data_IF_165093407624
#
_entry.id   IF_165093407624
#
_cell.length_a   1.000
_cell.length_b   1.000
_cell.length_c   1.000
_cell.angle_alpha   90.00
_cell.angle_beta   90.00
_cell.angle_gamma   90.00
#
_symmetry.space_group_name_H-M   'P 1'
#
loop_
_entity.id
_entity.type
_entity.pdbx_description
1 polymer ?
#
# COMPACT_ATOMS: atom_id res chain seq x y z
N UNK A 1 -21.93 -5.46 3.86
CA UNK A 1 -21.32 -5.81 3.21
C UNK A 1 -20.80 -6.96 3.73
N UNK A 2 -20.35 -7.86 2.35
CA UNK A 2 -19.59 -9.36 2.39
C UNK A 2 -18.41 -9.44 3.27
N UNK A 3 -18.12 -9.91 4.50
CA UNK A 3 -16.94 -10.45 4.62
C UNK A 3 -16.15 -10.95 3.66
N UNK A 4 -14.63 -10.99 4.27
CA UNK A 4 -13.44 -11.65 3.34
C UNK A 4 -13.44 -13.05 4.28
N UNK A 5 -13.17 -14.18 3.59
CA UNK A 5 -12.52 -15.47 4.72
C UNK A 5 -11.24 -15.16 4.36
N UNK A 6 -10.50 -14.43 4.97
CA UNK A 6 -8.77 -14.68 5.33
C UNK A 6 -8.79 -14.27 6.41
N UNK A 7 -7.75 -15.03 6.81
CA UNK A 7 -7.21 -14.95 8.04
C UNK A 7 -5.94 -14.79 8.44
N UNK A 8 -5.51 -14.64 9.89
CA UNK A 8 -3.57 -13.98 10.17
C UNK A 8 -3.02 -14.84 10.11
N UNK A 9 -3.89 -16.41 10.56
CA UNK A 9 -2.81 -17.64 9.85
C UNK A 9 -2.48 -18.30 8.36
N UNK A 10 -3.63 -17.88 7.45
CA UNK A 10 -3.33 -17.65 6.51
C UNK A 10 -2.11 -16.70 5.76
N UNK A 11 -1.83 -15.59 6.15
CA UNK A 11 -0.65 -14.93 5.86
C UNK A 11 0.18 -14.52 6.12
N UNK A 12 0.42 -15.31 7.91
CA UNK A 12 1.36 -15.67 8.86
C UNK A 12 1.95 -17.43 8.50
N UNK A 13 1.59 -17.72 7.65
CA UNK A 13 2.04 -19.43 6.97
C UNK A 13 3.54 -19.34 6.33
N UNK A 14 4.14 -19.90 6.50
CA UNK A 14 5.69 -19.76 6.11
C UNK A 14 5.63 -19.85 4.50
N UNK A 15 4.29 -21.15 3.46
CA UNK A 15 3.87 -21.29 2.58
C UNK A 15 3.99 -19.62 2.04
N UNK A 16 2.89 -18.84 2.31
CA UNK A 16 2.80 -17.61 2.16
C UNK A 16 3.90 -16.79 2.15
N UNK A 17 4.70 -16.73 3.26
CA UNK A 17 5.51 -15.76 3.48
C UNK A 17 6.89 -16.27 2.27
N UNK A 18 7.31 -17.67 2.21
CA UNK A 18 7.88 -18.31 0.74
C UNK A 18 7.90 -17.60 -0.37
N UNK A 19 6.16 -17.41 -0.33
CA UNK A 19 5.99 -17.32 -2.20
C UNK A 19 5.73 -15.69 -2.07
N UNK A 20 5.79 -15.19 -0.95
CA UNK A 20 5.63 -13.33 -0.77
C UNK A 20 6.88 -12.84 -0.99
N UNK A 21 8.06 -13.90 -0.56
CA UNK A 21 9.76 -13.83 -1.11
C UNK A 21 9.97 -13.67 -2.15
N UNK A 22 9.48 -14.67 -3.12
CA UNK A 22 9.87 -15.25 -4.37
C UNK A 22 8.97 -13.98 -5.31
N UNK A 23 8.11 -13.19 -4.80
CA UNK A 23 7.30 -12.20 -5.37
C UNK A 23 7.93 -10.75 -5.19
N UNK A 24 8.47 -10.51 -4.00
CA UNK A 24 9.28 -9.65 -3.43
C UNK A 24 10.87 -9.39 -4.47
N UNK A 25 11.28 -10.70 -4.95
CA UNK A 25 12.76 -10.52 -5.40
C UNK A 25 12.49 -10.42 -6.67
N UNK A 26 10.96 -10.70 -7.30
CA UNK A 26 11.42 -10.50 -8.99
C UNK A 26 11.11 -9.08 -9.77
N UNK A 27 12.39 -9.81 -10.76
CA UNK A 27 13.04 -8.16 -11.27
C UNK A 27 14.03 -7.57 -10.80
N UNK A 28 14.43 -8.17 -9.65
CA UNK A 28 15.35 -7.07 -8.65
C UNK A 28 16.03 -8.21 -7.31
N UNK A 29 16.51 -9.63 -8.14
CA UNK A 29 17.51 -10.59 -7.19
C UNK A 29 18.75 -10.06 -7.27
N UNK A 30 19.65 -9.38 -8.10
CA UNK A 30 20.77 -8.80 -8.17
C UNK A 30 21.34 -7.44 -7.71
N UNK A 31 19.80 -6.99 -7.00
CA UNK A 31 20.27 -5.82 -5.19
C UNK A 31 20.90 -6.72 -4.46
N UNK A 32 21.67 -5.94 -3.88
CA UNK A 32 22.80 -6.34 -2.48
C UNK A 32 21.79 -7.02 -1.41
N UNK A 33 20.94 -6.06 -1.34
CA UNK A 33 20.17 -6.31 -0.27
C UNK A 33 19.65 -7.41 -0.06
N UNK A 34 18.66 -8.04 -1.74
CA UNK A 34 18.37 -9.02 -1.42
C UNK A 34 18.90 -10.60 -1.76
N UNK A 35 20.47 -10.23 -2.17
CA UNK A 35 21.30 -11.29 -2.52
C UNK A 35 21.90 -11.72 -0.96
N UNK A 36 21.79 -10.99 -0.23
CA UNK A 36 22.14 -10.97 1.22
C UNK A 36 21.22 -11.68 1.84
N UNK A 37 19.68 -11.26 1.81
CA UNK A 37 19.10 -11.93 2.40
C UNK A 37 18.42 -13.07 1.68
N UNK A 38 18.78 -13.71 0.52
CA UNK A 38 18.21 -14.95 -0.14
C UNK A 38 20.21 -15.77 0.19
N UNK A 39 21.30 -15.35 0.51
CA UNK A 39 22.35 -16.04 1.56
C UNK A 39 22.10 -17.12 2.84
N UNK A 40 20.82 -15.99 3.21
CA UNK A 40 20.61 -16.76 4.35
C UNK A 40 18.94 -17.24 4.69
N UNK A 41 18.83 -17.00 3.67
CA UNK A 41 17.46 -17.72 2.97
C UNK A 41 16.10 -18.04 4.33
N UNK A 42 16.36 -18.97 4.77
CA UNK A 42 15.97 -20.00 5.69
C UNK A 42 15.92 -19.19 7.28
N UNK A 43 16.50 -19.01 7.48
CA UNK A 43 17.10 -18.13 9.06
C UNK A 43 15.96 -16.91 9.11
N UNK A 44 16.34 -16.06 7.61
CA UNK A 44 15.21 -14.22 7.47
C UNK A 44 14.28 -15.17 7.39
N UNK A 45 13.52 -15.84 6.78
CA UNK A 45 12.03 -16.55 6.82
C UNK A 45 11.49 -17.17 7.99
N UNK A 46 12.50 -18.11 8.62
CA UNK A 46 12.00 -18.25 10.04
C UNK A 46 12.07 -16.72 11.17
N UNK A 47 12.83 -16.04 11.31
CA UNK A 47 12.63 -15.27 11.94
C UNK A 47 11.56 -14.61 11.56
N UNK A 48 11.23 -14.22 10.50
CA UNK A 48 9.67 -13.64 9.93
C UNK A 48 8.75 -14.07 10.62
N UNK A 49 8.59 -15.67 9.95
CA UNK A 49 7.80 -16.51 10.31
C UNK A 49 7.60 -16.70 12.16
N UNK A 50 8.31 -16.66 12.93
CA UNK A 50 8.67 -16.63 14.30
C UNK A 50 7.93 -15.54 15.18
N UNK A 51 8.14 -14.30 14.43
CA UNK A 51 7.79 -12.91 14.59
C UNK A 51 5.94 -12.95 14.67
N UNK A 52 5.46 -13.38 13.64
CA UNK A 52 4.27 -13.28 13.21
C UNK A 52 3.82 -14.96 14.48
N UNK A 53 4.39 -15.81 14.12
CA UNK A 53 3.58 -16.39 15.20
C UNK A 53 3.37 -16.27 16.75
N UNK A 54 4.24 -15.17 17.13
CA UNK A 54 4.09 -14.86 18.94
C UNK A 54 3.68 -13.53 18.54
N UNK A 55 3.19 -12.90 17.78
CA UNK A 55 3.04 -11.68 16.90
C UNK A 55 3.89 -10.63 18.05
N UNK A 56 5.05 -10.70 17.53
CA UNK A 56 6.30 -9.90 18.02
C UNK A 56 6.51 -9.10 16.99
N UNK A 57 5.91 -9.21 15.66
CA UNK A 57 6.39 -8.30 14.48
C UNK A 57 6.49 -6.86 14.65
N UNK A 58 7.45 -6.30 14.33
CA UNK A 58 7.80 -4.73 14.24
C UNK A 58 8.51 -4.54 12.83
N UNK A 59 8.01 -3.06 12.77
CA UNK A 59 8.57 -2.97 11.65
C UNK A 59 9.64 -2.64 11.57
N UNK A 60 10.62 -2.43 10.83
CA UNK A 60 11.83 -2.14 10.84
C UNK A 60 11.85 -0.42 10.34
N UNK A 61 13.60 0.06 10.82
CA UNK A 61 13.64 1.51 10.57
C UNK A 61 13.09 2.05 8.70
N UNK A 62 13.08 3.03 8.34
CA UNK A 62 12.81 3.18 7.36
C UNK A 62 14.46 4.16 6.73
N UNK A 63 14.45 3.46 5.11
CA UNK A 63 15.63 4.29 5.00
C UNK A 63 14.96 5.58 3.50
N UNK A 64 15.27 7.01 4.23
CA UNK A 64 14.63 8.35 3.45
C UNK A 64 15.41 8.10 1.95
N UNK A 65 14.76 8.48 1.01
CA UNK A 65 15.34 9.05 -0.22
C UNK A 65 14.57 9.80 -0.74
N UNK A 66 15.38 10.61 -1.37
CA UNK A 66 14.84 11.67 -1.92
C UNK A 66 15.06 11.68 -3.49
N UNK A 67 13.82 11.54 -4.57
CA UNK A 67 13.80 11.60 -5.92
C UNK A 67 13.35 12.97 -6.40
N UNK A 68 14.63 13.98 -6.98
CA UNK A 68 14.12 14.88 -7.70
C UNK A 68 13.79 14.95 -9.21
N UNK A 69 13.13 14.19 -9.78
CA UNK A 69 12.71 14.13 -11.47
C UNK A 69 11.49 13.08 -11.26
N UNK A 70 10.21 13.44 -12.20
CA UNK A 70 9.98 14.77 -11.87
C UNK A 70 9.86 16.23 -11.49
N UNK A 71 9.87 15.80 -10.26
CA UNK A 71 9.78 16.98 -8.96
C UNK A 71 10.33 16.01 -7.55
N UNK A 72 10.88 16.89 -6.92
CA UNK A 72 11.08 16.26 -5.59
C UNK A 72 10.00 15.46 -4.45
N UNK A 73 10.41 14.09 -4.51
CA UNK A 73 9.66 13.62 -3.83
C UNK A 73 10.10 12.54 -2.46
N UNK A 74 9.98 12.86 -1.12
CA UNK A 74 10.18 11.92 -0.06
C UNK A 74 9.91 10.37 -0.27
N UNK A 75 10.78 9.53 -0.74
CA UNK A 75 10.88 8.37 -0.69
C UNK A 75 10.91 7.23 0.35
N UNK A 76 9.85 6.24 1.13
CA UNK A 76 10.35 5.83 2.48
C UNK A 76 10.13 4.23 2.28
N UNK A 77 11.93 3.63 2.32
CA UNK A 77 12.27 2.56 1.51
C UNK A 77 12.42 1.87 3.11
N UNK A 78 11.49 0.54 3.26
CA UNK A 78 11.64 -0.55 4.05
C UNK A 78 12.87 -1.27 3.55
N UNK A 79 12.99 -2.34 4.90
CA UNK A 79 13.98 -3.11 4.52
C UNK A 79 13.05 -4.41 4.15
N UNK A 80 14.15 -5.44 2.83
CA UNK A 80 13.87 -6.35 2.28
C UNK A 80 12.76 -7.33 3.23
N UNK A 81 12.83 -7.71 4.16
CA UNK A 81 12.55 -8.46 5.30
C UNK A 81 10.85 -7.71 5.64
N UNK A 82 10.71 -6.40 5.51
CA UNK A 82 9.34 -6.16 5.90
C UNK A 82 8.94 -5.98 4.41
N UNK A 83 9.58 -5.77 3.25
CA UNK A 83 8.94 -5.98 2.07
C UNK A 83 8.01 -7.50 1.81
N UNK A 84 8.96 -8.48 2.32
CA UNK A 84 8.56 -9.64 2.06
C UNK A 84 7.05 -9.36 2.77
N UNK A 85 7.09 -9.62 3.71
CA UNK A 85 5.55 -9.37 4.70
C UNK A 85 4.49 -8.16 4.09
N UNK A 86 4.89 -7.34 3.55
CA UNK A 86 3.40 -6.89 2.50
C UNK A 86 3.34 -7.53 1.61
N UNK A 87 4.27 -8.08 1.13
CA UNK A 87 3.67 -8.90 -0.22
C UNK A 87 2.79 -10.07 0.48
N UNK A 88 3.37 -10.97 1.90
CA UNK A 88 2.02 -11.74 2.03
C UNK A 88 1.06 -10.99 2.22
N UNK A 89 0.68 -9.90 3.15
CA UNK A 89 -0.18 -9.38 2.90
C UNK A 89 -0.99 -9.21 1.48
N UNK A 90 -0.39 -8.33 0.48
CA UNK A 90 -0.66 -7.66 -0.83
C UNK A 90 -1.25 -8.96 -1.47
N UNK A 91 -0.46 -10.13 -1.07
CA UNK A 91 -0.92 -11.81 -2.54
C UNK A 91 -2.13 -12.13 -2.33
N UNK A 92 -2.93 -11.95 -0.56
CA UNK A 92 -3.95 -12.44 -0.16
C UNK A 92 -5.02 -11.46 0.04
N UNK A 93 -4.76 -10.56 0.06
CA UNK A 93 -5.99 -9.32 0.37
C UNK A 93 -6.57 -8.43 -1.30
N UNK A 94 -5.30 -8.39 -2.15
CA UNK A 94 -5.13 -7.69 -3.57
C UNK A 94 -6.45 -8.04 -4.01
N UNK A 95 -6.50 -9.28 -4.04
CA UNK A 95 -7.19 -9.86 -5.13
C UNK A 95 -8.53 -9.74 -4.66
N UNK A 96 -8.73 -9.56 -3.43
CA UNK A 96 -10.38 -9.76 -2.85
C UNK A 96 -10.61 -8.18 -3.18
N UNK A 97 -9.91 -7.20 -2.39
CA UNK A 97 -10.62 -5.64 -2.55
C UNK A 97 -10.55 -5.54 -4.08
N UNK A 98 -9.71 -5.73 -4.67
CA UNK A 98 -9.91 -5.44 -6.15
C UNK A 98 -11.12 -6.07 -7.08
N UNK A 99 -12.23 -6.47 -6.46
CA UNK A 99 -13.26 -7.05 -6.62
C UNK A 99 -14.70 -6.06 -6.60
N UNK A 100 -14.24 -5.44 -5.23
CA UNK A 100 -15.05 -4.44 -4.76
C UNK A 100 -14.60 -2.47 -5.32
N UNK A 101 -13.59 -2.52 -6.23
CA UNK A 101 -13.41 -1.26 -6.45
C UNK A 101 -14.06 -0.73 -7.48
N UNK A 102 -14.57 0.71 -7.77
CA UNK A 102 -15.41 1.19 -8.76
C UNK A 102 -14.96 0.91 -10.53
N UNK A 103 -15.88 0.11 -11.24
CA UNK A 103 -15.19 -0.18 -12.44
C UNK A 103 -14.03 0.38 -13.04
N UNK A 104 -14.01 1.81 -13.04
CA UNK A 104 -13.46 3.05 -13.44
C UNK A 104 -12.46 3.53 -12.50
N UNK A 105 -11.68 2.30 -11.65
CA UNK A 105 -10.33 2.55 -10.78
C UNK A 105 -9.06 2.30 -11.48
N UNK A 106 -8.03 2.91 -12.02
CA UNK A 106 -6.85 2.44 -12.66
C UNK A 106 -5.74 2.42 -11.68
N UNK A 107 -5.39 3.28 -11.22
CA UNK A 107 -4.11 3.68 -10.43
C UNK A 107 -3.79 1.86 -9.46
N UNK A 108 -2.30 1.67 -9.66
CA UNK A 108 -1.75 0.27 -9.13
C UNK A 108 -2.53 -0.73 -9.05
N UNK A 109 -3.65 -1.11 -10.04
CA UNK A 109 -4.06 -2.16 -10.40
C UNK A 109 -3.51 -3.15 -11.40
N UNK A 110 -3.80 -4.37 -11.38
CA UNK A 110 -2.66 -5.18 -12.64
C UNK A 110 -3.69 -5.14 -13.73
N UNK A 111 -3.13 -4.53 -14.88
CA UNK A 111 -3.82 -4.82 -15.78
C UNK A 111 -4.62 -3.85 -16.63
N UNK A 112 -4.57 -2.62 -15.46
CA UNK A 112 -5.30 -1.19 -15.17
C UNK A 112 -3.91 -0.42 -15.12
N UNK A 113 -4.11 1.11 -16.06
CA UNK A 113 -3.47 1.77 -16.26
C UNK A 113 -3.32 3.02 -16.75
N UNK A 114 -2.60 4.18 -16.89
CA UNK A 114 -2.74 4.95 -17.32
C UNK A 114 -3.16 4.88 -18.79
N UNK A 115 -2.72 3.67 -19.50
CA UNK A 115 -3.23 3.80 -21.11
C UNK A 115 -4.90 3.09 -21.06
N UNK A 116 -5.22 2.50 -20.59
CA UNK A 116 -6.24 2.18 -20.47
C UNK A 116 -7.48 3.07 -19.61
N UNK A 117 -6.93 4.03 -18.91
CA UNK A 117 -7.39 4.83 -18.32
C UNK A 117 -7.71 5.79 -19.56
N UNK A 118 -7.23 6.36 -19.95
CA UNK A 118 -6.91 6.94 -20.96
C UNK A 118 -8.12 6.50 -22.43
N UNK A 119 -7.78 5.38 -22.60
CA UNK A 119 -8.58 4.57 -23.97
C UNK A 119 -10.32 4.48 -23.41
N UNK A 120 -10.18 4.40 -22.24
CA UNK A 120 -11.64 4.51 -21.02
C UNK A 120 -12.30 6.16 -21.20
N UNK A 121 -11.57 7.01 -20.99
CA UNK A 121 -11.82 8.35 -21.05
C UNK A 121 -12.22 8.71 -22.37
N UNK A 122 -11.84 8.13 -23.68
CA UNK A 122 -11.70 8.55 -25.18
C UNK A 122 -13.24 7.78 -25.41
N UNK A 123 -12.89 6.60 -25.08
CA UNK A 123 -14.57 6.04 -25.30
C UNK A 123 -15.70 6.49 -24.98
N UNK A 124 -15.71 7.21 -23.89
CA UNK A 124 -16.69 8.51 -23.13
C UNK A 124 -16.94 9.77 -23.76
N UNK A 125 -15.60 10.44 -24.29
CA UNK A 125 -15.84 11.48 -25.27
C UNK A 125 -16.53 11.26 -26.52
N UNK A 126 -15.98 10.18 -27.38
CA UNK A 126 -16.79 9.75 -28.40
C UNK A 126 -18.11 9.64 -28.47
N UNK A 127 -18.91 9.24 -27.07
CA UNK A 127 -19.82 8.74 -26.61
C UNK A 127 -21.03 10.21 -26.71
N UNK A 128 -19.91 11.19 -26.46
CA UNK A 128 -20.52 12.67 -26.01
C UNK A 128 -20.50 13.11 -27.25
N UNK A 129 -19.93 12.89 -28.37
CA UNK A 129 -19.81 13.77 -29.22
C UNK A 129 -21.23 13.22 -30.56
N UNK A 130 -21.81 12.35 -30.19
CA UNK A 130 -23.01 11.61 -30.61
C UNK A 130 -24.47 12.06 -30.55
N UNK A 131 -24.10 12.90 -29.50
CA UNK A 131 -24.94 13.16 -28.71
C UNK A 131 -25.37 14.89 -28.92
N UNK A 132 -26.38 15.42 -29.31
CA UNK A 132 -26.24 17.31 -29.89
C UNK A 132 -26.46 17.97 -28.54
N UNK A 133 -25.89 17.89 -27.24
CA UNK A 133 -26.06 18.19 -26.02
C UNK A 133 -24.81 19.04 -25.59
N UNK A 134 -24.70 19.74 -24.59
CA UNK A 134 -23.53 20.60 -23.82
C UNK A 134 -23.06 19.65 -22.83
N UNK A 135 -22.06 19.33 -22.83
CA UNK A 135 -20.98 18.63 -21.35
C UNK A 135 -20.51 19.09 -20.74
N UNK A 136 -20.06 18.91 -19.68
CA UNK A 136 -18.44 19.21 -18.79
C UNK A 136 -18.09 17.98 -17.95
N UNK A 137 -16.89 18.42 -18.12
CA UNK A 137 -16.03 17.29 -17.04
C UNK A 137 -15.63 18.27 -15.91
N UNK A 138 -15.20 17.74 -14.93
CA UNK A 138 -14.75 17.94 -13.41
C UNK A 138 -13.56 17.26 -13.40
N UNK A 139 -12.94 18.06 -13.12
CA UNK A 139 -11.30 17.42 -12.68
C UNK A 139 -10.80 17.83 -11.14
N UNK A 140 -11.08 16.51 -10.53
CA UNK A 140 -10.26 16.70 -9.13
C UNK A 140 -8.82 16.28 -9.03
N UNK A 141 -8.14 16.95 -8.28
CA UNK A 141 -7.03 16.29 -7.69
C UNK A 141 -6.93 16.33 -5.58
N UNK A 142 -6.56 14.97 -4.79
CA UNK A 142 -6.53 15.18 -3.54
C UNK A 142 -5.08 15.64 -3.18
N UNK A 143 -4.73 17.06 -3.26
CA UNK A 143 -3.27 17.20 -2.43
C UNK A 143 -2.83 16.13 -1.46
N UNK A 144 -1.98 16.35 -1.35
CA UNK A 144 -0.80 15.14 -0.73
C UNK A 144 -1.32 14.16 0.04
N UNK A 145 -2.27 13.28 -1.05
CA UNK A 145 -3.33 12.41 -0.57
C UNK A 145 -2.45 11.08 0.48
N UNK A 146 -1.13 10.60 0.47
CA UNK A 146 -0.88 9.78 0.82
C UNK A 146 -0.26 10.23 2.38
N UNK A 147 -0.16 11.33 2.26
CA UNK A 147 0.49 12.11 3.51
C UNK A 147 -0.70 12.55 4.22
N UNK A 148 -2.30 12.19 3.97
CA UNK A 148 -3.41 12.60 4.62
C UNK A 148 -4.30 11.55 5.03
N UNK A 149 -4.38 10.28 4.64
CA UNK A 149 -5.01 9.45 5.13
C UNK A 149 -4.83 8.99 6.63
N UNK A 150 -5.89 9.37 7.15
CA UNK A 150 -6.51 8.98 8.36
C UNK A 150 -6.29 7.41 8.84
N UNK A 151 -5.39 7.03 10.37
CA UNK A 151 -5.51 5.81 10.03
C UNK A 151 -6.34 5.00 10.95
N UNK A 152 -7.08 5.88 12.04
CA UNK A 152 -8.54 5.26 11.93
C UNK A 152 -9.73 4.78 11.43
N UNK A 153 -10.05 6.20 10.18
CA UNK A 153 -10.89 5.89 9.60
C UNK A 153 -10.33 4.48 8.52
N UNK A 154 -8.86 4.75 7.74
CA UNK A 154 -8.85 3.49 7.35
C UNK A 154 -8.53 1.51 8.21
N UNK A 155 -8.41 1.70 9.10
CA UNK A 155 -8.71 0.59 10.21
C UNK A 155 -9.98 0.48 10.01
N UNK A 156 -11.07 1.53 10.10
CA UNK A 156 -11.95 1.14 10.13
C UNK A 156 -12.86 0.45 8.75
N UNK A 157 -12.59 1.02 7.42
CA UNK A 157 -12.60 0.40 6.68
C UNK A 157 -12.32 -0.56 6.35
N UNK A 158 -11.12 -1.05 6.96
CA UNK A 158 -10.77 -2.30 6.62
C UNK A 158 -11.77 -3.59 7.45
N UNK A 159 -11.84 -3.13 8.65
CA UNK A 159 -12.58 -3.76 9.81
C UNK A 159 -14.05 -4.00 9.27
N UNK A 160 -14.27 -3.37 8.33
CA UNK A 160 -15.99 -3.48 7.50
C UNK A 160 -16.07 -4.80 6.69
N UNK A 161 -14.85 -5.17 6.48
CA UNK A 161 -14.45 -6.19 5.25
C UNK A 161 -13.78 -7.58 6.32
N UNK A 162 -12.80 -7.32 7.26
CA UNK A 162 -12.16 -8.67 7.66
C UNK A 162 -12.52 -8.63 9.14
N UNK A 163 -12.84 -9.94 9.55
CA UNK A 163 -13.18 -10.45 10.59
C UNK A 163 -11.91 -10.55 11.92
N UNK A 164 -10.71 -11.36 11.62
CA UNK A 164 -9.89 -11.49 12.02
C UNK A 164 -9.18 -10.24 12.77
N UNK A 165 -9.28 -10.43 13.99
CA UNK A 165 -8.59 -9.19 15.00
C UNK A 165 -7.43 -9.20 14.88
N UNK A 166 -6.58 -10.47 14.80
CA UNK A 166 -5.31 -10.42 14.99
C UNK A 166 -4.63 -9.99 13.86
N UNK A 167 -5.84 -9.80 12.69
CA UNK A 167 -5.00 -8.84 11.35
C UNK A 167 -5.29 -7.87 11.27
N UNK A 168 -6.44 -7.34 11.60
CA UNK A 168 -6.58 -5.97 12.25
C UNK A 168 -5.35 -5.76 12.82
N UNK A 169 -5.06 -6.27 14.06
CA UNK A 169 -3.68 -5.53 14.64
C UNK A 169 -2.36 -5.76 13.85
N UNK A 170 -2.25 -6.41 12.86
CA UNK A 170 -0.99 -6.87 12.09
C UNK A 170 -1.09 -5.12 11.15
N UNK A 171 -2.14 -4.83 10.64
CA UNK A 171 -2.49 -3.50 9.76
C UNK A 171 -2.02 -2.32 10.44
N UNK A 172 -3.03 -2.78 11.63
CA UNK A 172 -2.46 -1.40 12.74
C UNK A 172 -0.69 -0.97 12.78
N UNK A 173 0.03 -2.11 13.32
CA UNK A 173 1.33 -2.06 13.08
C UNK A 173 1.73 -1.81 11.79
N UNK A 174 1.30 -2.27 10.82
CA UNK A 174 1.69 -1.34 9.48
C UNK A 174 1.37 -0.13 9.33
N UNK A 175 0.07 0.35 9.42
CA UNK A 175 -0.23 1.33 9.46
C UNK A 175 1.04 2.74 10.18
N UNK A 176 0.61 2.42 11.79
CA UNK A 176 0.90 3.07 12.13
C UNK A 176 2.09 2.53 13.24
N UNK A 177 2.96 3.22 12.18
CA UNK A 177 4.40 2.57 12.12
C UNK A 177 4.78 3.46 13.65
N UNK A 178 5.49 2.89 14.82
CA UNK A 178 5.91 3.13 15.97
C UNK A 178 7.38 3.96 16.01
N UNK A 179 7.65 4.22 14.89
CA UNK A 179 9.36 4.51 14.39
C UNK A 179 9.48 5.87 13.94
N UNK A 180 8.13 5.82 12.74
CA UNK A 180 8.06 7.43 12.19
C UNK A 180 6.64 7.65 11.69
N UNK A 181 6.49 8.98 12.10
CA UNK A 181 5.41 9.66 11.54
C UNK A 181 5.68 9.66 9.96
N UNK A 182 4.28 9.61 9.41
CA UNK A 182 4.16 9.92 7.90
C UNK A 182 3.13 11.27 7.46
N UNK A 183 2.23 11.57 8.87
CA UNK A 183 1.32 12.73 8.02
C UNK A 183 2.14 13.76 8.03
N UNK A 184 1.33 14.79 7.48
CA UNK A 184 1.49 16.36 6.91
C UNK A 184 0.57 17.12 7.67
N UNK A 185 1.03 17.95 8.36
CA UNK A 185 0.44 19.17 8.56
C UNK A 185 -0.38 20.45 7.44
N UNK A 186 -1.55 20.81 7.87
CA UNK A 186 -1.93 21.53 6.54
C UNK A 186 -0.94 23.01 5.96
N UNK A 187 -1.05 22.92 4.52
CA UNK A 187 0.19 23.99 3.92
C UNK A 187 1.17 23.27 4.21
N UNK A 188 1.64 22.77 4.36
CA UNK A 188 2.94 22.26 4.88
C UNK A 188 3.56 21.49 3.66
N UNK A 189 4.96 21.86 2.92
CA UNK A 189 5.79 20.45 1.80
C UNK A 189 6.70 19.45 2.80
N UNK A 190 6.26 18.21 1.93
CA UNK A 190 6.51 16.98 2.88
C UNK A 190 8.28 17.03 2.87
N UNK A 191 9.24 17.86 1.73
CA UNK A 191 10.54 18.69 1.43
C UNK A 191 11.07 19.78 2.44
N UNK A 192 9.81 19.91 2.50
CA UNK A 192 10.70 21.38 3.55
C UNK A 192 10.31 21.27 5.47
N UNK A 193 9.48 20.14 5.85
CA UNK A 193 8.83 19.97 7.25
C UNK A 193 10.29 19.25 8.11
N UNK A 194 10.65 19.31 9.15
CA UNK A 194 11.12 18.79 10.37
C UNK A 194 10.59 17.47 10.37
N UNK A 195 11.33 16.29 10.54
CA UNK A 195 11.00 14.89 10.67
C UNK A 195 9.85 15.07 11.75
N UNK A 196 10.33 15.83 13.21
CA UNK A 196 9.71 16.07 14.33
C UNK A 196 8.74 16.20 14.64
N UNK A 197 7.84 17.48 13.33
CA UNK A 197 6.54 17.94 13.32
C UNK A 197 5.27 17.18 12.68
N UNK A 198 5.90 15.86 11.83
CA UNK A 198 5.50 14.78 11.30
C UNK A 198 4.02 14.31 11.83
N UNK A 199 3.08 14.32 12.19
CA UNK A 199 1.93 13.54 12.52
C UNK A 199 2.06 12.04 12.51
N UNK A 200 1.73 11.62 13.60
CA UNK A 200 1.71 9.73 13.54
C UNK A 200 0.31 9.30 13.47
N UNK A 201 -1.02 9.71 13.49
CA UNK A 201 -2.07 9.64 13.33
C UNK A 201 -2.44 9.86 12.20
N UNK A 202 -1.81 10.02 11.08
CA UNK A 202 -2.16 10.20 9.51
C UNK A 202 -0.90 9.77 8.83
N UNK A 203 -1.19 10.08 7.44
CA UNK A 203 -0.30 9.63 6.36
C UNK A 203 -0.07 8.15 6.27
N UNK A 204 0.92 7.75 5.11
CA UNK A 204 1.01 6.55 4.49
C UNK A 204 2.48 6.74 4.16
N UNK A 205 3.77 5.47 4.03
CA UNK A 205 5.03 5.92 3.86
C UNK A 205 4.93 5.67 1.75
N UNK A 206 5.64 6.61 1.43
CA UNK A 206 5.04 6.76 -0.10
C UNK A 206 6.91 5.85 -0.66
N UNK A 207 5.74 4.41 -1.49
CA UNK A 207 7.21 3.63 -1.89
C UNK A 207 7.01 2.01 -1.56
N UNK A 208 5.99 2.23 -0.05
CA UNK A 208 5.16 0.79 0.00
C UNK A 208 4.20 0.12 -0.97
N UNK A 209 4.13 -1.00 -0.93
CA UNK A 209 3.40 -1.58 -1.49
C UNK A 209 1.85 -1.52 -0.78
N UNK A 210 2.10 -1.79 0.38
CA UNK A 210 0.35 -2.08 1.31
C UNK A 210 0.04 -0.33 1.36
N UNK A 211 1.02 0.47 1.03
CA UNK A 211 0.10 1.89 0.75
C UNK A 211 -0.39 1.99 -0.59
N UNK A 212 0.06 1.12 -1.53
CA UNK A 212 -0.65 1.28 -2.97
C UNK A 212 -2.10 0.63 -2.11
N UNK A 213 -1.97 -0.39 -2.04
CA UNK A 213 -3.32 -1.34 -2.04
C UNK A 213 -4.18 -0.25 -0.89
N UNK A 214 -3.73 0.23 0.21
CA UNK A 214 -4.58 0.61 1.34
C UNK A 214 -5.29 2.02 0.54
N UNK A 215 -4.36 2.90 -0.41
CA UNK A 215 -4.49 3.91 -0.76
C UNK A 215 -6.59 3.75 -1.56
N UNK A 216 -6.10 2.74 -2.26
CA UNK A 216 -7.50 2.22 -3.22
C UNK A 216 -8.50 1.71 -2.27
N UNK A 217 -8.00 1.10 -1.32
CA UNK A 217 -9.18 0.78 -0.67
C UNK A 217 -10.19 2.54 0.45
N UNK A 218 -9.16 2.80 0.63
CA UNK A 218 -9.66 4.23 1.35
C UNK A 218 -10.01 4.88 -0.16
N UNK A 219 -9.79 5.11 -1.65
CA UNK A 219 -10.37 5.69 -2.18
C UNK A 219 -11.18 5.56 -2.64
N UNK A 220 -11.98 3.85 -2.61
CA UNK A 220 -12.95 3.44 -2.74
C UNK A 220 -14.04 2.92 -1.58
N UNK A 221 -13.94 3.24 -0.51
CA UNK A 221 -14.72 2.96 0.78
C UNK A 221 -16.45 3.68 0.71
N UNK A 222 -17.02 3.12 0.55
CA UNK A 222 -18.56 3.46 0.70
C UNK A 222 -18.70 4.42 2.40
#
# INVERSE_FOLDING_TARGET
>A
MKKFNVTYEQIASYSNIYAAYLDARKGKSERNEIMRFSLELDAHLNDLYNDLQEERYKVSGYRIIYIYVPKKRLIMALQFRDRVLQWAVYRLLNPLYEKTYIKDSYACIKERGREKAASRLQYWLRQTERKPKQYYYLKLDISKFFYRVDHEVLLNILKRRIKDERLIKLFDKIINSEKRAFGLPLGVDPCEIDPREMLFDKGMPIGNLTSQMFANIYGNAD
#
